data_IF_643026639141
#
_entry.id   IF_643026639141
#
_cell.length_a   1.000
_cell.length_b   1.000
_cell.length_c   1.000
_cell.angle_alpha   90.00
_cell.angle_beta   90.00
_cell.angle_gamma   90.00
#
_symmetry.space_group_name_H-M   'P 1'
#
loop_
_entity.id
_entity.type
_entity.pdbx_description
1 polymer ?
#
# COMPACT_ATOMS: atom_id res chain seq x y z
N UNK A 1 -2.47 7.81 -14.13
CA UNK A 1 -1.20 7.97 -13.56
C UNK A 1 -2.18 6.53 -12.53
N UNK A 2 -2.67 6.65 -11.51
CA UNK A 2 -3.56 6.27 -10.21
C UNK A 2 -3.75 5.08 -10.80
N UNK A 3 -4.71 4.54 -12.03
CA UNK A 3 -4.53 3.05 -12.51
C UNK A 3 -3.25 2.40 -12.61
N UNK A 4 -2.63 3.03 -13.18
CA UNK A 4 -1.34 1.96 -13.33
C UNK A 4 -0.14 1.89 -12.07
N UNK A 5 -0.35 3.11 -11.61
CA UNK A 5 0.59 3.08 -10.41
C UNK A 5 1.21 1.69 -9.82
N UNK A 6 -0.11 1.07 -9.43
CA UNK A 6 -0.25 -0.54 -8.88
C UNK A 6 0.77 -0.90 -9.74
N UNK A 7 0.32 -1.62 -11.05
CA UNK A 7 1.35 -2.45 -11.58
C UNK A 7 3.20 -1.89 -11.03
N UNK A 8 3.43 -0.83 -11.04
CA UNK A 8 4.65 -0.31 -11.10
C UNK A 8 5.04 -0.90 -9.24
N UNK A 9 4.16 -0.41 -8.25
CA UNK A 9 4.68 -1.50 -7.33
C UNK A 9 4.47 -2.34 -6.78
N UNK A 10 3.99 -3.31 -7.46
CA UNK A 10 3.68 -4.65 -8.00
C UNK A 10 5.33 -5.32 -8.42
N UNK A 11 5.10 -4.75 -9.32
CA UNK A 11 6.63 -5.37 -10.05
C UNK A 11 7.86 -5.25 -8.88
N UNK A 12 8.20 -3.72 -8.49
CA UNK A 12 8.93 -3.28 -7.93
C UNK A 12 9.15 -3.71 -6.29
N UNK A 13 7.99 -4.53 -5.86
CA UNK A 13 7.52 -5.15 -4.33
C UNK A 13 8.72 -6.69 -4.62
N UNK A 14 8.26 -7.19 -6.18
CA UNK A 14 8.87 -8.74 -6.57
C UNK A 14 10.61 -8.10 -6.94
N UNK A 15 10.82 -7.33 -7.23
CA UNK A 15 12.21 -7.13 -7.30
C UNK A 15 13.11 -6.63 -5.94
N UNK A 16 11.79 -6.38 -5.12
CA UNK A 16 12.55 -6.73 -3.87
C UNK A 16 13.03 -7.91 -3.12
N UNK A 17 11.95 -8.70 -3.43
CA UNK A 17 11.53 -9.97 -3.15
C UNK A 17 12.73 -10.97 -3.71
N UNK A 18 13.15 -10.57 -4.88
CA UNK A 18 14.16 -11.40 -5.83
C UNK A 18 15.57 -11.10 -5.17
N UNK A 19 15.56 -9.95 -5.15
CA UNK A 19 16.89 -9.47 -4.49
C UNK A 19 17.39 -9.41 -2.89
N UNK A 20 16.05 -10.03 -2.47
CA UNK A 20 16.31 -10.94 -1.05
C UNK A 20 16.09 -9.29 0.34
N UNK A 21 15.44 -8.30 -0.40
CA UNK A 21 16.04 -6.90 0.72
C UNK A 21 14.08 -6.76 0.76
N UNK A 22 14.31 -5.66 2.02
CA UNK A 22 12.90 -4.80 2.68
C UNK A 22 12.43 -6.25 3.47
N UNK A 23 12.80 -7.44 3.90
CA UNK A 23 11.93 -8.19 4.58
C UNK A 23 11.14 -8.08 5.69
N UNK A 24 10.43 -8.65 6.14
CA UNK A 24 9.79 -8.34 7.43
C UNK A 24 10.62 -8.74 8.81
N UNK A 25 9.39 -8.33 10.18
CA UNK A 25 10.50 -8.99 11.51
C UNK A 25 10.16 -10.33 11.14
N UNK A 26 11.38 -10.69 12.34
CA UNK A 26 11.38 -12.21 12.57
C UNK A 26 10.06 -13.05 13.18
N UNK A 27 9.65 -14.12 12.46
CA UNK A 27 8.44 -14.75 12.47
C UNK A 27 8.72 -16.43 12.26
N UNK A 28 7.58 -16.82 12.93
CA UNK A 28 7.54 -18.70 13.43
C UNK A 28 6.40 -19.04 12.33
N UNK A 29 5.86 -18.34 11.35
CA UNK A 29 4.76 -18.72 10.66
C UNK A 29 5.00 -19.58 10.06
N UNK A 30 4.23 -20.25 9.15
CA UNK A 30 5.00 -21.78 8.49
C UNK A 30 5.42 -21.85 6.73
N UNK A 31 4.90 -20.20 6.41
CA UNK A 31 5.16 -19.66 5.04
C UNK A 31 6.60 -18.68 5.40
N UNK A 32 7.33 -18.48 6.62
CA UNK A 32 8.38 -17.51 6.72
C UNK A 32 9.87 -18.08 5.78
N UNK A 33 10.79 -17.12 5.60
CA UNK A 33 11.82 -17.74 4.73
C UNK A 33 12.77 -16.62 5.35
N UNK A 34 13.83 -17.40 5.25
CA UNK A 34 15.11 -17.60 5.29
C UNK A 34 15.99 -16.47 4.31
N UNK A 35 15.83 -15.01 4.49
CA UNK A 35 16.51 -14.23 3.33
C UNK A 35 17.87 -14.20 3.58
N UNK A 36 19.08 -14.07 2.42
CA UNK A 36 20.51 -14.29 2.30
C UNK A 36 20.92 -13.26 3.20
N UNK A 37 20.64 -11.92 3.36
CA UNK A 37 21.06 -10.36 3.44
C UNK A 37 19.89 -10.59 4.67
N UNK A 38 18.89 -11.17 5.40
CA UNK A 38 18.35 -11.40 6.54
C UNK A 38 18.91 -12.11 8.11
N UNK A 39 19.74 -12.59 8.02
CA UNK A 39 20.47 -13.24 8.84
C UNK A 39 20.01 -14.69 8.90
N UNK A 40 20.09 -15.53 9.86
CA UNK A 40 19.80 -17.08 10.09
C UNK A 40 18.59 -17.18 10.55
N UNK A 41 17.39 -15.76 10.33
CA UNK A 41 16.21 -16.28 11.68
C UNK A 41 15.38 -16.39 10.25
N UNK A 42 14.32 -16.88 10.47
CA UNK A 42 13.15 -16.94 9.49
C UNK A 42 12.74 -15.52 9.47
N UNK A 43 12.02 -15.02 9.05
CA UNK A 43 11.21 -13.73 8.84
C UNK A 43 10.05 -14.45 7.58
N UNK A 44 9.20 -12.69 7.58
CA UNK A 44 7.79 -12.47 6.82
C UNK A 44 8.51 -12.20 5.55
N UNK A 45 8.22 -12.74 4.55
CA UNK A 45 8.14 -12.19 3.22
C UNK A 45 6.94 -10.99 2.92
N UNK A 46 7.14 -9.95 4.01
CA UNK A 46 6.71 -8.45 3.74
C UNK A 46 6.32 -8.09 1.90
N UNK A 47 7.16 -8.03 1.36
CA UNK A 47 7.75 -7.84 0.17
C UNK A 47 6.70 -8.35 -1.12
N UNK A 48 5.91 -10.15 -0.52
CA UNK A 48 4.89 -10.51 -1.37
C UNK A 48 3.51 -9.84 -0.91
N UNK A 49 3.46 -9.56 0.90
CA UNK A 49 2.56 -9.06 0.83
C UNK A 49 2.23 -7.71 0.43
N UNK A 50 2.97 -6.86 0.23
CA UNK A 50 2.59 -5.80 -0.30
C UNK A 50 2.27 -5.81 -1.94
N UNK A 51 3.04 -6.65 -2.89
CA UNK A 51 3.09 -6.76 -4.17
C UNK A 51 1.81 -7.29 -4.06
N UNK A 52 0.85 -8.16 -3.50
CA UNK A 52 -0.15 -8.47 -3.48
C UNK A 52 -1.37 -7.30 -2.99
N UNK A 53 -0.90 -6.41 -1.87
CA UNK A 53 -2.05 -5.66 -1.76
C UNK A 53 -1.76 -4.24 -2.57
N UNK A 54 -0.78 -3.72 -2.29
CA UNK A 54 -0.41 -2.28 -2.59
C UNK A 54 -0.02 -2.39 -4.79
N UNK A 55 0.10 -3.89 -4.88
CA UNK A 55 -0.10 -4.06 -6.60
C UNK A 55 -1.06 -4.72 -6.71
N UNK A 56 -1.65 -6.02 -6.94
CA UNK A 56 -2.08 -6.92 -7.25
C UNK A 56 -3.71 -6.79 -6.95
N UNK A 57 -3.98 -6.55 -5.97
CA UNK A 57 -5.26 -6.21 -4.85
C UNK A 57 -5.73 -4.75 -5.76
N UNK A 58 -4.73 -3.59 -4.95
CA UNK A 58 -5.06 -2.12 -5.67
C UNK A 58 -4.89 -2.04 -6.79
N UNK A 59 -4.30 -2.51 -7.93
CA UNK A 59 -4.57 -2.38 -9.22
C UNK A 59 -5.80 -3.29 -9.78
N UNK A 60 -6.30 -4.28 -8.93
CA UNK A 60 -7.99 -4.54 -9.37
C UNK A 60 -8.73 -4.01 -9.12
N UNK A 61 -8.87 -3.24 -7.74
CA UNK A 61 -10.20 -2.51 -7.45
C UNK A 61 -9.88 -0.84 -9.02
N UNK A 62 -8.51 -1.06 -8.96
CA UNK A 62 -8.28 0.66 -9.47
C UNK A 62 -8.80 0.51 -11.20
N UNK A 63 -8.48 -0.87 -11.35
CA UNK A 63 -9.20 -1.39 -12.80
C UNK A 63 -10.67 -1.33 -13.32
N UNK A 64 -11.16 -2.16 -12.40
CA UNK A 64 -12.74 -2.39 -12.38
C UNK A 64 -13.30 -0.93 -11.73
N UNK A 65 -12.57 -0.09 -10.87
CA UNK A 65 -13.21 1.00 -11.06
C UNK A 65 -13.20 2.49 -12.12
N UNK A 66 -11.99 1.65 -12.81
CA UNK A 66 -12.18 2.58 -14.54
C UNK A 66 -12.75 1.78 -15.31
N UNK A 67 -13.47 1.02 -15.08
CA UNK A 67 -14.29 0.27 -16.35
C UNK A 67 -15.92 0.78 -16.54
N UNK A 68 -16.34 1.83 -15.01
CA UNK A 68 -17.26 2.40 -14.89
C UNK A 68 -17.08 3.54 -16.29
N UNK A 69 -18.56 3.72 -16.55
CA UNK A 69 -18.67 5.08 -17.51
C UNK A 69 -18.97 6.30 -16.45
N UNK A 70 -17.66 6.79 -16.60
CA UNK A 70 -17.56 8.88 -15.62
C UNK A 70 -18.13 9.86 -16.19
N UNK A 71 -18.73 10.28 -15.17
CA UNK A 71 -19.48 11.96 -14.98
C UNK A 71 -17.89 12.75 -14.82
N UNK A 72 -18.12 13.71 -15.94
CA UNK A 72 -17.38 15.27 -15.99
C UNK A 72 -17.21 15.32 -14.16
N UNK A 73 -18.43 15.47 -13.47
CA UNK A 73 -18.29 15.67 -11.76
C UNK A 73 -17.17 14.52 -10.96
N UNK A 74 -16.94 13.82 -11.61
CA UNK A 74 -16.17 12.20 -10.71
C UNK A 74 -14.92 12.57 -10.73
N UNK A 75 -14.43 13.96 -11.02
CA UNK A 75 -12.80 14.68 -11.13
C UNK A 75 -12.20 14.50 -9.24
N UNK A 76 -11.45 13.48 -9.39
CA UNK A 76 -11.10 13.07 -8.44
C UNK A 76 -11.52 11.70 -7.58
N UNK A 77 -12.07 11.16 -8.05
CA UNK A 77 -12.70 9.75 -7.18
C UNK A 77 -11.33 8.54 -7.74
N UNK A 78 -11.32 8.44 -9.02
CA UNK A 78 -9.76 7.52 -8.65
C UNK A 78 -8.58 7.54 -7.85
N UNK A 79 -8.06 9.18 -8.28
CA UNK A 79 -7.13 9.41 -7.08
C UNK A 79 -7.09 9.61 -6.11
N UNK A 80 -8.40 10.07 -5.27
CA UNK A 80 -8.86 9.70 -3.98
C UNK A 80 -9.16 7.90 -3.36
N UNK A 81 -9.71 7.40 -4.32
CA UNK A 81 -9.65 5.70 -4.24
C UNK A 81 -8.39 5.14 -4.12
N UNK A 82 -7.33 5.88 -4.76
CA UNK A 82 -6.19 4.80 -5.12
C UNK A 82 -5.10 5.44 -3.55
N UNK A 83 -5.29 6.87 -3.32
CA UNK A 83 -4.42 7.10 -1.97
C UNK A 83 -5.31 6.49 -0.44
N UNK A 84 -6.52 6.34 -0.52
CA UNK A 84 -7.43 5.54 0.28
C UNK A 84 -6.88 3.96 0.02
N UNK A 85 -7.00 3.47 -0.57
CA UNK A 85 -6.25 2.00 -0.78
C UNK A 85 -5.08 1.69 -0.67
N UNK A 86 -3.88 2.95 -1.25
CA UNK A 86 -2.93 2.61 -0.79
C UNK A 86 -2.28 2.75 0.82
N UNK A 87 -2.77 3.81 1.39
CA UNK A 87 -2.54 3.84 2.34
C UNK A 87 -3.14 3.09 3.43
N UNK A 88 -4.24 1.90 3.31
CA UNK A 88 -4.97 0.77 3.93
C UNK A 88 -3.96 -0.26 3.78
N UNK A 89 -3.57 -0.53 2.35
CA UNK A 89 -2.88 -1.47 2.25
C UNK A 89 -1.10 -1.28 2.81
N UNK A 90 -1.00 -0.18 3.07
CA UNK A 90 0.78 0.67 3.38
C UNK A 90 0.73 0.31 4.73
N UNK A 91 -0.57 0.23 5.85
CA UNK A 91 -0.51 -0.07 6.66
C UNK A 91 -0.51 -0.88 7.45
N UNK A 92 -1.62 -2.11 6.43
CA UNK A 92 -1.34 -3.29 6.59
C UNK A 92 0.21 -4.13 6.77
N UNK A 93 0.81 -3.52 5.50
CA UNK A 93 1.99 -4.24 5.29
C UNK A 93 3.33 -3.86 6.42
N UNK A 94 2.92 -2.75 6.99
CA UNK A 94 3.80 -2.29 8.11
C UNK A 94 4.00 -3.42 9.31
N UNK A 95 2.68 -3.96 9.49
CA UNK A 95 2.27 -5.08 10.57
C UNK A 95 3.58 -5.67 10.75
N UNK A 96 3.77 -6.20 9.25
CA UNK A 96 4.62 -7.02 8.99
C UNK A 96 6.16 -6.55 8.92
N UNK A 97 6.58 -5.26 9.03
CA UNK A 97 7.53 -5.11 8.60
C UNK A 97 8.48 -4.69 9.70
N UNK A 98 9.97 -5.46 9.75
CA UNK A 98 10.88 -4.61 10.63
C UNK A 98 10.91 -3.27 10.86
N UNK A 99 10.81 -2.63 11.57
CA UNK A 99 11.22 -1.35 11.91
C UNK A 99 12.41 -0.95 11.60
N UNK A 100 12.41 0.16 10.59
CA UNK A 100 14.20 0.56 10.09
C UNK A 100 14.91 1.12 11.65
N UNK A 101 16.01 0.26 12.09
CA UNK A 101 17.07 0.59 12.69
C UNK A 101 17.82 1.92 12.96
N UNK A 102 17.70 2.59 12.07
CA UNK A 102 17.82 3.77 12.62
C UNK A 102 16.96 5.05 12.93
N UNK A 103 15.26 4.66 12.34
CA UNK A 103 14.18 5.12 12.79
C UNK A 103 13.56 5.18 14.35
N UNK A 104 13.56 3.73 14.18
CA UNK A 104 12.76 3.25 15.65
C UNK A 104 11.59 3.25 15.73
N UNK A 105 10.90 3.57 16.78
CA UNK A 105 9.21 4.10 16.48
C UNK A 105 9.19 5.43 16.92
N UNK A 106 8.52 6.35 15.90
CA UNK A 106 8.38 7.43 16.26
C UNK A 106 7.57 8.19 17.48
N UNK A 107 7.29 9.35 17.45
CA UNK A 107 6.20 9.88 18.56
C UNK A 107 4.59 9.00 18.24
N UNK A 108 4.88 8.56 19.55
CA UNK A 108 3.39 7.65 19.83
C UNK A 108 3.48 6.30 19.60
N UNK A 109 4.23 5.38 19.31
CA UNK A 109 4.68 4.10 19.01
C UNK A 109 4.51 3.84 17.36
N UNK A 110 4.39 4.59 16.51
CA UNK A 110 3.52 4.75 14.71
C UNK A 110 5.11 4.72 13.96
N UNK A 111 4.80 3.93 12.87
CA UNK A 111 6.14 3.99 12.20
C UNK A 111 6.25 4.94 11.00
N UNK A 112 6.79 5.42 10.20
CA UNK A 112 7.30 5.98 8.98
C UNK A 112 5.47 5.95 8.30
N UNK A 113 5.27 4.81 7.82
CA UNK A 113 4.09 4.23 6.85
C UNK A 113 3.18 4.43 7.28
N UNK A 114 2.88 4.45 8.70
CA UNK A 114 1.95 4.89 9.63
C UNK A 114 1.33 6.65 9.57
N UNK A 115 2.59 7.16 9.59
CA UNK A 115 2.11 8.44 9.72
C UNK A 115 2.26 9.36 8.56
N UNK A 116 2.70 8.40 7.16
CA UNK A 116 2.49 9.12 5.90
C UNK A 116 1.26 8.80 5.37
N UNK A 117 0.85 7.32 5.76
CA UNK A 117 -0.61 6.78 5.48
C UNK A 117 -1.88 7.91 6.29
N UNK A 118 -2.18 8.29 6.93
CA UNK A 118 -3.03 8.90 7.63
C UNK A 118 -3.39 10.65 6.96
N UNK A 119 -2.19 11.69 6.36
CA UNK A 119 -2.33 12.29 5.59
C UNK A 119 -3.30 12.23 4.31
N UNK A 120 -2.43 10.87 3.51
CA UNK A 120 -3.10 10.23 2.57
C UNK A 120 -4.57 9.74 2.27
N UNK A 121 -4.53 9.25 3.10
CA UNK A 121 -6.15 8.55 3.28
C UNK A 121 -7.31 9.80 3.80
N UNK A 122 -6.51 10.89 4.48
CA UNK A 122 -7.60 11.74 4.87
C UNK A 122 -7.60 12.93 3.15
N UNK A 123 -6.90 12.85 2.81
CA UNK A 123 -6.91 13.98 1.55
C UNK A 123 -7.53 12.85 0.29
N UNK A 124 -7.22 11.20 0.64
CA UNK A 124 -8.16 10.68 -0.16
C UNK A 124 -9.59 10.65 -0.11
N UNK A 125 -9.94 10.48 1.34
CA UNK A 125 -11.51 10.71 1.52
C UNK A 125 -11.79 11.90 1.39
N UNK A 126 -11.71 13.27 1.09
CA UNK A 126 -11.69 14.36 1.01
C UNK A 126 -12.06 14.41 -0.35
N UNK A 127 -11.37 13.96 -1.36
CA UNK A 127 -11.75 13.88 -3.09
C UNK A 127 -12.33 12.98 -3.17
N UNK A 128 -12.42 11.63 -2.87
CA UNK A 128 -13.83 10.98 -3.17
C UNK A 128 -14.91 11.55 -2.42
N UNK A 129 -15.25 11.73 -1.36
CA UNK A 129 -16.82 12.64 -0.94
C UNK A 129 -16.70 13.84 -1.64
N UNK A 130 -16.07 14.98 -2.27
CA UNK A 130 -16.06 15.72 -2.89
C UNK A 130 -16.60 15.33 -4.58
N UNK A 131 -15.92 14.24 -4.69
CA UNK A 131 -16.42 13.73 -6.37
C UNK A 131 -17.90 13.21 -6.50
N UNK A 132 -18.27 12.55 -5.07
CA UNK A 132 -19.50 11.93 -5.22
C UNK A 132 -20.65 13.29 -4.91
N UNK A 133 -20.31 14.22 -3.96
CA UNK A 133 -21.00 15.52 -4.14
C UNK A 133 -21.56 16.31 -5.42
N UNK A 134 -20.90 16.09 -6.43
CA UNK A 134 -20.83 16.83 -7.12
C UNK A 134 -21.45 15.93 -8.12
N UNK A 135 -21.28 14.37 -8.41
CA UNK A 135 -22.05 13.47 -9.18
C UNK A 135 -23.77 13.78 -9.22
N UNK A 136 -24.19 14.11 -7.70
CA UNK A 136 -25.10 14.42 -7.35
C UNK A 136 -26.06 15.69 -7.90
N UNK A 137 -25.14 16.63 -7.60
CA UNK A 137 -25.36 17.52 -8.60
C UNK A 137 -25.55 18.21 -9.94
N UNK A 138 -25.36 17.00 -10.67
CA UNK A 138 -25.88 16.91 -12.40
C UNK A 138 -26.74 15.71 -12.34
#
# INVERSE_FOLDING_TARGET
AAIVTPIGLFFGRLANFINGELWGRVSDVPWAMIFPTGGPEPRHPSQLYQATLEGLVLFAIMFMLSRRPRRASERGLLGGTFLVGYSIARSIGELFRQPDAHLGFLFLGTTMGQLLSLPMLLFGLFLIVRALRRGTAD
#
